data_IF_977715260239
#
_entry.id   IF_977715260239
#
_cell.length_a   1.000
_cell.length_b   1.000
_cell.length_c   1.000
_cell.angle_alpha   90.00
_cell.angle_beta   90.00
_cell.angle_gamma   90.00
#
_symmetry.space_group_name_H-M   'P 1'
#
loop_
_entity.id
_entity.type
_entity.pdbx_description
1 polymer ?
#
# COMPACT_ATOMS: atom_id res chain seq x y z
N UNK A 1 -19.89 3.39 -5.75
CA UNK A 1 -18.93 3.17 -7.32
C UNK A 1 -18.57 1.80 -7.07
N UNK A 2 -18.02 1.35 -6.14
CA UNK A 2 -16.97 -0.53 -6.22
C UNK A 2 -18.76 -1.12 -6.01
N UNK A 3 -19.27 -0.86 -5.00
CA UNK A 3 -20.12 -1.90 -4.93
C UNK A 3 -21.25 -2.18 -6.30
N UNK A 4 -21.64 -0.91 -6.88
CA UNK A 4 -22.13 -0.78 -7.82
C UNK A 4 -21.86 -1.80 -9.12
N UNK A 5 -20.75 -2.44 -9.10
CA UNK A 5 -20.36 -3.06 -10.05
C UNK A 5 -20.37 -4.71 -9.46
N UNK A 6 -20.91 -4.67 -8.49
CA UNK A 6 -20.81 -6.11 -7.83
C UNK A 6 -19.55 -7.09 -8.33
N UNK A 7 -18.31 -6.67 -7.56
CA UNK A 7 -17.18 -7.18 -8.05
C UNK A 7 -17.40 -8.60 -7.22
N UNK A 8 -16.24 -9.62 -7.52
CA UNK A 8 -15.74 -10.59 -6.43
C UNK A 8 -14.72 -10.42 -5.45
N UNK A 9 -13.97 -9.82 -5.74
CA UNK A 9 -12.29 -9.57 -5.15
C UNK A 9 -12.70 -7.78 -5.24
N UNK A 10 -12.17 -7.65 -4.25
CA UNK A 10 -11.78 -5.81 -3.87
C UNK A 10 -10.20 -6.25 -3.38
N UNK A 11 -9.15 -5.00 -4.54
CA UNK A 11 -7.52 -4.75 -4.22
C UNK A 11 -8.07 -3.72 -3.48
N UNK A 12 -7.54 -3.26 -2.37
CA UNK A 12 -7.52 -2.09 -1.67
C UNK A 12 -6.30 -1.60 -1.68
N UNK A 13 -5.69 -0.65 -2.28
CA UNK A 13 -4.59 -0.01 -1.97
C UNK A 13 -3.90 1.22 -2.12
N UNK A 14 -4.35 2.13 -0.62
CA UNK A 14 -4.85 3.53 -0.11
C UNK A 14 -3.32 3.37 1.29
N UNK A 15 -3.33 4.49 1.44
CA UNK A 15 -2.59 4.84 2.60
C UNK A 15 -1.58 5.95 2.20
N UNK A 16 -0.85 6.18 0.91
CA UNK A 16 0.56 6.84 0.86
C UNK A 16 -0.25 8.10 0.79
N UNK A 17 -1.66 8.74 0.50
CA UNK A 17 -2.15 10.29 0.39
C UNK A 17 -1.55 10.56 1.76
N UNK A 18 -2.28 9.80 2.72
CA UNK A 18 -2.65 9.79 3.96
C UNK A 18 -1.55 10.39 4.62
N UNK A 19 -0.33 9.83 4.44
CA UNK A 19 1.11 10.16 4.35
C UNK A 19 1.48 11.43 3.94
N UNK A 20 1.71 11.48 2.58
CA UNK A 20 2.28 12.41 1.45
C UNK A 20 1.59 13.48 1.84
N UNK A 21 0.07 13.71 1.59
CA UNK A 21 -0.81 14.93 0.98
C UNK A 21 -0.65 15.38 2.86
N UNK A 22 -0.84 14.51 4.03
CA UNK A 22 -0.49 15.34 5.31
C UNK A 22 1.06 16.12 5.66
N UNK A 23 2.07 15.32 4.44
CA UNK A 23 3.06 16.21 5.11
C UNK A 23 2.98 17.62 4.23
N UNK A 24 2.54 17.50 2.94
CA UNK A 24 2.40 18.45 1.81
C UNK A 24 1.25 19.87 1.86
N UNK A 25 0.29 19.23 2.43
CA UNK A 25 -0.81 19.86 2.36
C UNK A 25 -1.57 20.20 3.90
N UNK A 26 -1.39 19.11 4.56
CA UNK A 26 -2.28 19.32 6.19
C UNK A 26 -3.53 18.45 5.96
N UNK A 27 -3.59 17.26 4.73
CA UNK A 27 -4.74 16.72 4.67
C UNK A 27 -4.23 15.24 4.66
N UNK A 28 -5.28 14.25 4.45
CA UNK A 28 -4.88 13.04 4.92
C UNK A 28 -5.61 12.54 6.16
N UNK A 29 -6.26 10.96 6.50
CA UNK A 29 -7.07 10.33 7.53
C UNK A 29 -5.40 9.63 8.52
N UNK A 30 -6.11 11.07 10.20
CA UNK A 30 -5.49 10.38 10.61
C UNK A 30 -5.30 8.36 11.03
N UNK A 31 -4.14 8.51 12.09
CA UNK A 31 -3.58 6.50 11.78
C UNK A 31 -5.49 6.46 12.67
N UNK A 32 -5.79 6.70 13.62
CA UNK A 32 -6.83 6.02 14.56
C UNK A 32 -7.96 5.99 13.39
N UNK A 33 -8.73 7.46 12.50
CA UNK A 33 -9.40 7.46 11.58
C UNK A 33 -9.11 6.56 10.37
N UNK A 34 -7.89 5.97 10.06
CA UNK A 34 -7.73 5.49 8.80
C UNK A 34 -7.79 3.73 9.20
N UNK A 35 -7.50 3.54 10.49
CA UNK A 35 -7.90 2.10 11.20
C UNK A 35 -9.33 1.89 10.86
N UNK A 36 -10.14 2.93 11.55
CA UNK A 36 -11.73 2.88 11.64
C UNK A 36 -12.58 2.56 10.11
N UNK A 37 -12.08 3.64 9.60
CA UNK A 37 -12.63 3.68 8.15
C UNK A 37 -12.43 2.92 7.25
N UNK A 38 -11.11 2.14 7.34
CA UNK A 38 -10.38 0.74 6.59
C UNK A 38 -11.53 -0.49 7.18
N UNK A 39 -11.66 -0.41 8.52
CA UNK A 39 -12.69 -1.77 8.70
C UNK A 39 -14.12 -1.60 8.38
N UNK A 40 -14.32 -0.37 8.51
CA UNK A 40 -15.19 0.04 7.87
C UNK A 40 -16.07 -0.52 6.36
N UNK A 41 -14.81 -0.01 5.62
CA UNK A 41 -14.87 -0.98 4.50
C UNK A 41 -15.07 -2.31 4.27
N UNK A 42 -14.19 -2.71 5.21
CA UNK A 42 -14.35 -4.29 5.48
C UNK A 42 -15.26 -4.68 5.78
N UNK A 43 -15.99 -4.16 6.88
CA UNK A 43 -17.39 -5.01 6.55
C UNK A 43 -18.38 -4.72 6.07
N UNK A 44 -18.55 -3.72 4.96
CA UNK A 44 -19.29 -3.53 4.18
C UNK A 44 -18.95 -4.28 3.20
N UNK A 45 -17.57 -4.74 2.70
CA UNK A 45 -17.68 -5.94 1.51
C UNK A 45 -17.86 -7.24 2.15
N UNK A 46 -17.45 -7.30 3.10
CA UNK A 46 -17.87 -8.39 3.93
C UNK A 46 -19.76 -8.83 4.00
N UNK A 47 -20.33 -8.09 4.08
CA UNK A 47 -21.65 -7.96 4.38
C UNK A 47 -22.48 -7.89 2.69
N UNK A 48 -21.61 -8.12 1.87
CA UNK A 48 -21.77 -8.04 0.37
C UNK A 48 -21.57 -9.51 -0.30
N UNK A 49 -21.06 -10.05 0.41
CA UNK A 49 -19.82 -11.64 0.54
C UNK A 49 -18.88 -11.19 -0.83
N UNK A 50 -18.55 -9.78 -0.45
CA UNK A 50 -16.98 -9.49 -1.41
C UNK A 50 -15.63 -9.77 -0.59
N UNK A 51 -14.68 -10.49 -1.77
CA UNK A 51 -13.66 -10.66 -0.89
C UNK A 51 -12.75 -9.61 -1.01
N UNK A 52 -11.80 -9.06 0.00
CA UNK A 52 -11.26 -8.11 0.01
C UNK A 52 -9.43 -8.87 0.21
N UNK A 53 -8.43 -7.93 -0.88
CA UNK A 53 -6.91 -7.62 -0.85
C UNK A 53 -6.60 -7.11 -0.23
N UNK A 54 -5.32 -6.96 0.64
CA UNK A 54 -5.60 -5.22 1.58
C UNK A 54 -4.12 -5.55 0.77
N UNK A 55 -3.35 -3.81 0.40
CA UNK A 55 -2.60 -3.44 0.09
C UNK A 55 -1.68 -2.85 1.31
N UNK A 56 -0.29 -2.53 1.01
CA UNK A 56 0.49 -1.77 1.96
C UNK A 56 1.09 -0.79 1.48
N UNK A 57 0.75 0.75 1.69
CA UNK A 57 1.31 1.64 0.17
C UNK A 57 2.54 1.43 0.48
N UNK A 58 3.62 1.83 -0.94
CA UNK A 58 4.60 1.17 -1.36
C UNK A 58 5.86 2.33 -0.43
N UNK A 59 5.90 3.14 -1.18
CA UNK A 59 7.21 4.40 -0.72
C UNK A 59 6.82 5.82 -1.04
N UNK A 60 7.39 6.41 -0.72
CA UNK A 60 7.47 8.53 -0.67
C UNK A 60 9.18 8.28 -0.91
N UNK A 61 9.96 8.23 -1.98
CA UNK A 61 11.15 8.24 -1.69
C UNK A 61 11.87 7.00 -1.69
N UNK A 62 12.81 6.82 -2.34
CA UNK A 62 13.57 5.19 -3.05
C UNK A 62 14.82 5.30 -2.52
N UNK A 63 15.26 6.32 -1.02
CA UNK A 63 16.66 5.86 -0.22
C UNK A 63 16.59 4.56 0.84
N UNK A 64 17.60 4.25 0.54
CA UNK A 64 17.41 2.92 1.33
C UNK A 64 18.33 3.09 3.26
N UNK A 65 19.02 4.41 2.89
CA UNK A 65 19.93 4.89 4.22
C UNK A 65 18.83 5.51 5.05
N UNK A 66 17.63 5.05 5.11
CA UNK A 66 17.01 5.63 6.40
C UNK A 66 16.43 6.79 5.99
N UNK A 67 17.10 7.99 5.23
CA UNK A 67 16.92 9.38 4.94
C UNK A 67 15.80 9.78 4.20
N UNK A 68 15.05 8.92 4.00
CA UNK A 68 13.80 9.38 3.52
C UNK A 68 12.75 9.82 4.47
N UNK A 69 11.86 10.92 5.31
CA UNK A 69 11.47 11.76 5.64
C UNK A 69 10.08 11.30 5.92
N UNK A 70 9.06 10.74 5.19
CA UNK A 70 8.15 9.91 5.32
C UNK A 70 8.38 8.64 5.35
N UNK A 71 9.18 7.95 6.03
CA UNK A 71 9.15 6.72 6.11
C UNK A 71 8.53 5.78 7.53
N UNK A 72 8.74 7.04 8.29
CA UNK A 72 7.95 6.27 9.52
C UNK A 72 6.51 5.58 9.54
N UNK A 73 6.30 7.28 9.02
CA UNK A 73 4.74 7.13 8.86
C UNK A 73 4.55 6.24 7.86
N UNK A 74 5.09 5.64 6.52
CA UNK A 74 4.44 5.03 5.81
C UNK A 74 4.66 3.66 6.52
N UNK A 75 5.55 3.24 7.66
CA UNK A 75 5.66 2.17 8.07
C UNK A 75 4.60 2.23 8.86
N UNK A 76 4.12 2.96 9.70
CA UNK A 76 2.55 3.62 11.08
C UNK A 76 1.53 2.76 10.04
N UNK A 77 1.21 3.41 8.76
CA UNK A 77 0.10 2.83 8.21
C UNK A 77 0.29 1.55 7.65
N UNK A 78 1.63 1.01 7.01
CA UNK A 78 1.71 -0.19 6.58
C UNK A 78 1.43 -0.80 7.70
N UNK A 79 1.62 -0.81 9.33
CA UNK A 79 1.38 -1.80 10.57
C UNK A 79 0.28 -2.07 10.32
N UNK A 80 0.00 -1.02 10.06
CA UNK A 80 -1.99 -0.86 10.17
C UNK A 80 -2.85 -1.49 9.67
N UNK A 81 -2.30 -1.74 8.46
CA UNK A 81 -3.04 -2.60 7.45
C UNK A 81 -2.74 -3.97 7.60
N UNK A 82 -1.22 -4.50 8.13
CA UNK A 82 -0.84 -5.54 8.43
C UNK A 82 -1.56 -6.13 9.58
N UNK A 83 -1.86 -5.38 10.40
CA UNK A 83 -2.50 -5.84 11.81
C UNK A 83 -4.08 -6.45 11.24
N UNK A 84 -4.66 -4.88 10.30
CA UNK A 84 -6.35 -5.10 9.78
C UNK A 84 -6.25 -6.55 9.13
N UNK A 85 -5.44 -6.82 8.35
CA UNK A 85 -5.49 -8.43 7.65
C UNK A 85 -5.42 -9.34 8.33
N UNK A 86 -4.45 -9.30 9.26
CA UNK A 86 -3.97 -10.52 10.46
C UNK A 86 -5.44 -10.31 11.00
N UNK A 87 -6.02 -9.70 11.47
CA UNK A 87 -6.98 -9.58 12.36
C UNK A 87 -8.46 -10.17 12.09
N UNK A 88 -8.53 -10.06 10.38
CA UNK A 88 -9.53 -10.88 10.18
C UNK A 88 -9.24 -11.71 8.74
N UNK A 89 -7.89 -11.65 9.15
CA UNK A 89 -8.38 -13.17 8.42
C UNK A 89 -7.63 -13.07 6.15
N UNK A 90 -7.57 -11.92 6.20
CA UNK A 90 -6.94 -10.95 4.66
C UNK A 90 -5.95 -11.48 3.97
N UNK A 91 -5.99 -11.89 2.41
CA UNK A 91 -4.28 -11.68 1.77
C UNK A 91 -4.08 -10.27 2.07
N UNK A 92 -2.65 -10.23 2.11
CA UNK A 92 -1.83 -8.55 1.98
C UNK A 92 -0.86 -9.18 0.90
N UNK A 93 -0.92 -7.90 0.23
CA UNK A 93 0.08 -7.76 -0.49
C UNK A 93 0.73 -6.62 0.34
N UNK A 94 1.58 -6.92 0.55
CA UNK A 94 3.07 -5.83 1.69
C UNK A 94 3.91 -5.18 0.64
N UNK A 95 3.40 -4.36 -0.32
CA UNK A 95 4.57 -3.61 -1.08
C UNK A 95 5.05 -2.43 -0.75
N UNK A 96 5.01 -2.31 0.68
CA UNK A 96 6.23 -1.32 1.99
C UNK A 96 7.17 -2.55 1.51
N UNK A 97 7.51 -3.39 2.10
CA UNK A 97 8.26 -4.68 2.81
C UNK A 97 8.66 -4.97 1.37
N UNK A 98 8.02 -5.21 0.05
CA UNK A 98 8.68 -5.53 -1.11
C UNK A 98 9.30 -4.48 -2.07
N UNK A 99 9.18 -3.20 -1.41
CA UNK A 99 10.10 -2.12 -2.21
C UNK A 99 11.30 -1.54 -1.54
N UNK A 100 11.11 -2.28 -0.26
CA UNK A 100 12.21 -2.07 0.31
C UNK A 100 13.36 -2.82 0.39
N UNK A 101 12.73 -4.18 0.10
CA UNK A 101 13.65 -5.46 -0.22
C UNK A 101 14.59 -4.95 -1.44
N UNK A 102 13.81 -4.62 -2.54
CA UNK A 102 13.79 -4.45 -4.23
C UNK A 102 15.15 -3.55 -4.29
N UNK A 103 14.66 -2.13 -3.20
CA UNK A 103 15.71 -0.99 -3.85
C UNK A 103 16.84 -1.22 -3.03
N UNK A 104 16.96 -2.05 -2.19
CA UNK A 104 17.85 -2.24 -0.94
C UNK A 104 19.18 -3.48 -1.69
N UNK A 105 18.43 -4.07 -2.43
CA UNK A 105 19.69 -4.68 -3.88
C UNK A 105 19.45 -3.88 -5.35
N UNK A 106 18.34 -2.70 -5.15
CA UNK A 106 18.66 -2.44 -6.87
C UNK A 106 19.30 -0.75 -6.74
N UNK A 107 19.41 -0.44 -5.99
CA UNK A 107 19.36 1.04 -5.46
C UNK A 107 20.77 1.49 -4.97
N UNK A 108 21.90 0.95 -5.30
CA UNK A 108 23.23 0.91 -4.87
C UNK A 108 23.62 2.49 -4.86
N UNK A 109 23.38 3.20 -5.65
CA UNK A 109 23.45 4.65 -5.52
C UNK A 109 22.88 5.48 -4.36
N UNK A 110 22.00 5.07 -3.90
CA UNK A 110 21.02 6.02 -3.03
C UNK A 110 20.07 6.73 -3.61
N UNK A 111 19.52 6.81 -4.87
CA UNK A 111 19.26 7.22 -5.21
C UNK A 111 17.94 7.55 -4.48
N UNK A 112 16.72 9.02 -4.76
CA UNK A 112 15.51 9.24 -4.40
C UNK A 112 14.66 8.96 -5.28
N UNK A 113 14.75 8.63 -6.41
CA UNK A 113 13.78 8.19 -7.26
C UNK A 113 14.33 7.47 -8.90
N UNK A 114 13.79 7.07 -9.97
CA UNK A 114 14.17 6.34 -11.00
C UNK A 114 14.01 5.21 -10.78
N UNK A 115 14.02 4.92 -10.00
CA UNK A 115 14.26 3.30 -10.07
C UNK A 115 13.02 2.43 -10.00
N UNK A 116 11.95 2.89 -9.31
CA UNK A 116 10.56 2.38 -9.33
C UNK A 116 8.89 3.82 -9.36
N UNK A 117 9.82 4.79 -9.32
CA UNK A 117 9.04 5.78 -9.25
C UNK A 117 9.87 6.69 -10.49
N UNK A 118 8.88 7.76 -10.63
CA UNK A 118 8.97 8.73 -12.10
C UNK A 118 9.66 10.11 -10.94
N UNK A 119 8.62 10.40 -9.74
CA UNK A 119 9.05 11.48 -8.81
C UNK A 119 9.14 11.22 -7.22
N UNK A 120 8.96 10.07 -6.85
CA UNK A 120 9.72 9.79 -5.68
C UNK A 120 8.18 8.67 -5.12
N UNK A 121 7.14 9.20 -5.89
CA UNK A 121 5.79 8.29 -5.05
C UNK A 121 5.02 7.42 -6.18
N UNK A 122 4.63 8.10 -7.20
CA UNK A 122 4.33 7.87 -8.68
C UNK A 122 4.95 6.77 -8.96
N UNK A 123 4.20 5.71 -9.68
CA UNK A 123 4.92 4.66 -10.21
C UNK A 123 5.54 4.56 -11.40
N UNK A 124 6.64 4.25 -12.35
CA UNK A 124 7.04 4.32 -13.79
C UNK A 124 6.78 3.18 -14.59
N UNK A 125 7.48 2.83 -15.35
CA UNK A 125 6.37 1.57 -15.93
C UNK A 125 7.00 0.05 -15.49
N UNK A 126 8.06 0.13 -14.46
CA UNK A 126 8.67 -0.83 -13.93
C UNK A 126 8.05 -1.34 -12.23
N UNK A 127 8.08 0.06 -11.85
CA UNK A 127 7.09 0.25 -10.29
C UNK A 127 5.91 -0.73 -10.96
N UNK A 128 5.34 -0.15 -11.77
CA UNK A 128 4.12 -0.46 -12.20
C UNK A 128 3.54 -1.91 -12.56
N UNK A 129 4.75 -2.02 -13.30
CA UNK A 129 4.83 -4.13 -13.13
C UNK A 129 4.89 -4.67 -12.21
N UNK A 130 6.44 -4.34 -11.21
CA UNK A 130 6.40 -5.07 -10.01
C UNK A 130 5.33 -5.12 -9.37
N UNK A 131 4.14 -4.23 -8.80
CA UNK A 131 2.98 -4.01 -8.02
C UNK A 131 2.15 -5.42 -8.93
N UNK A 132 1.60 -5.15 -9.95
CA UNK A 132 1.16 -5.92 -11.19
C UNK A 132 1.64 -7.41 -10.60
N UNK A 133 3.05 -7.53 -10.55
CA UNK A 133 3.13 -8.96 -10.23
C UNK A 133 3.19 -9.95 -9.26
N UNK A 134 3.09 -8.87 -8.00
CA UNK A 134 3.13 -8.72 -6.73
C UNK A 134 1.56 -9.12 -6.01
N UNK A 135 0.89 -8.02 -6.72
CA UNK A 135 -0.86 -8.60 -7.09
C UNK A 135 -1.17 -9.48 -7.26
N UNK A 136 -0.71 -9.94 -8.83
CA UNK A 136 -1.35 -11.46 -9.02
C UNK A 136 -0.52 -12.47 -8.42
N UNK A 137 0.78 -12.29 -7.83
CA UNK A 137 1.00 -13.72 -6.66
C UNK A 137 -0.38 -13.71 -6.02
N UNK A 138 -0.29 -13.15 -5.31
CA UNK A 138 -1.53 -13.27 -4.40
C UNK A 138 -2.96 -13.95 -4.83
N UNK A 139 -3.34 -12.70 -6.02
CA UNK A 139 -4.45 -12.87 -6.54
C UNK A 139 -4.27 -15.08 -6.86
N UNK A 140 -3.19 -15.43 -7.43
CA UNK A 140 -3.60 -16.80 -7.94
C UNK A 140 -3.40 -17.69 -6.33
N UNK A 141 -3.33 -17.11 -5.47
CA UNK A 141 -3.36 -17.82 -4.39
C UNK A 141 -4.62 -17.72 -3.62
N UNK A 142 -5.56 -17.58 -4.27
CA UNK A 142 -7.14 -17.15 -3.31
C UNK A 142 -8.05 -18.25 -4.68
N UNK A 143 -7.57 -19.71 -4.22
CA UNK A 143 -8.84 -20.95 -4.30
C UNK A 143 -9.62 -20.74 -3.93
#
# INVERSE_FOLDING_TARGET
DVLAKNPDIVVIYVGVNDVWHKSMFGTGTDPDKFEKFYQAILNKLKSKNIRAILCTPAVVGEKTDMSNPLDGDLNRYSNIIRSIATKNGLPLVDLRKKFVDYLIKNNPGNEEKNILTYDRVHMNSKGDQFIADEMWNVLQGLK
#
